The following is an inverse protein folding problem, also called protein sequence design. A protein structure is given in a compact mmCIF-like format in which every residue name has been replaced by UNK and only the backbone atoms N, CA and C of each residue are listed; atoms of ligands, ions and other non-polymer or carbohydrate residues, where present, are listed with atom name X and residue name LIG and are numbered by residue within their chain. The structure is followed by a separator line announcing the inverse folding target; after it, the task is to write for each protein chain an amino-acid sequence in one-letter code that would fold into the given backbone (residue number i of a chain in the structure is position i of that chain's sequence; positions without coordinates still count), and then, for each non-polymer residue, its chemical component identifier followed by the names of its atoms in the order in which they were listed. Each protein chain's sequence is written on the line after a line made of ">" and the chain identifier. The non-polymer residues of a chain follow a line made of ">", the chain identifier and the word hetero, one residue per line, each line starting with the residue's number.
data_IF_049306549962
#
_entry.id   IF_049306549962
#
_cell.length_a   1.000
_cell.length_b   1.000
_cell.length_c   1.000
_cell.angle_alpha   90.00
_cell.angle_beta   90.00
_cell.angle_gamma   90.00
#
_symmetry.space_group_name_H-M   'P 1'
#
loop_
_entity.id
_entity.type
_entity.pdbx_description
1 polymer ?
#
# COMPACT_ATOMS: atom_id res chain seq x y z
N UNK A 1 -11.04 -16.08 5.00
CA UNK A 1 -10.48 -17.71 4.56
C UNK A 1 -11.27 -18.86 5.15
N UNK A 2 -11.40 -18.87 6.29
CA UNK A 2 -12.57 -19.82 6.96
C UNK A 2 -13.73 -20.11 6.58
N UNK A 3 -14.68 -19.16 5.99
CA UNK A 3 -16.17 -19.50 5.40
C UNK A 3 -16.08 -20.39 4.43
N UNK A 4 -14.39 -19.89 3.46
CA UNK A 4 -14.12 -20.00 2.23
C UNK A 4 -13.81 -21.74 2.08
N UNK A 5 -12.75 -22.08 2.99
CA UNK A 5 -12.26 -23.18 3.67
C UNK A 5 -13.70 -24.50 3.95
N UNK A 6 -14.08 -23.73 4.45
CA UNK A 6 -15.11 -24.67 4.82
C UNK A 6 -16.18 -24.96 3.80
N UNK A 7 -16.72 -23.98 2.54
CA UNK A 7 -17.54 -24.44 1.86
C UNK A 7 -16.98 -25.19 1.09
N UNK A 8 -15.56 -24.99 0.68
CA UNK A 8 -15.16 -25.69 -0.87
C UNK A 8 -13.47 -26.17 0.08
N UNK A 9 -13.79 -27.18 0.73
CA UNK A 9 -12.50 -27.92 1.41
C UNK A 9 -11.47 -28.41 0.31
N UNK A 10 -11.44 -28.83 -0.95
CA UNK A 10 -10.69 -28.93 -1.84
C UNK A 10 -9.98 -27.88 -3.08
N UNK A 11 -10.72 -27.38 -2.37
CA UNK A 11 -10.04 -25.75 -2.71
C UNK A 11 -8.27 -25.17 -3.15
N UNK A 12 -7.79 -25.49 -3.61
CA UNK A 12 -6.29 -24.83 -3.80
C UNK A 12 -6.50 -23.31 -3.54
N UNK A 13 -5.94 -22.88 -2.56
CA UNK A 13 -5.73 -21.74 -2.56
C UNK A 13 -4.02 -20.84 -2.18
N UNK A 14 -3.66 -19.85 -3.05
CA UNK A 14 -2.50 -19.51 -2.97
C UNK A 14 -2.58 -18.17 -2.96
N UNK A 15 -1.92 -17.39 -1.83
CA UNK A 15 -2.25 -15.94 -0.78
C UNK A 15 -0.77 -15.38 -1.59
N UNK A 16 -0.46 -13.87 -2.04
CA UNK A 16 0.34 -13.35 -2.36
C UNK A 16 -0.16 -11.99 -1.79
N UNK A 17 1.78 -11.20 -1.54
CA UNK A 17 1.54 -9.83 -1.23
C UNK A 17 2.50 -9.80 -1.79
N UNK A 18 2.13 -8.16 -2.58
CA UNK A 18 3.27 -7.19 -3.23
C UNK A 18 2.71 -5.76 -3.36
N UNK A 19 3.21 -5.04 -4.08
CA UNK A 19 3.23 -3.43 -4.14
C UNK A 19 1.76 -3.75 -5.04
N UNK A 20 1.15 -2.61 -4.64
CA UNK A 20 -0.45 -2.71 -5.68
C UNK A 20 0.18 -2.77 -7.17
N UNK A 21 0.95 -1.81 -7.37
CA UNK A 21 1.27 -1.64 -8.69
C UNK A 21 1.73 -3.42 -9.67
N UNK A 22 2.40 -4.06 -8.77
CA UNK A 22 2.88 -5.42 -8.91
C UNK A 22 1.54 -6.32 -8.95
N UNK A 23 0.45 -5.69 -8.18
CA UNK A 23 -0.65 -7.00 -8.13
C UNK A 23 -1.52 -7.03 -9.20
N UNK A 24 -1.91 -5.37 -9.75
CA UNK A 24 -2.56 -4.98 -10.88
C UNK A 24 -1.82 -5.43 -11.64
N UNK A 25 -0.99 -5.34 -12.18
CA UNK A 25 0.08 -6.07 -13.40
C UNK A 25 0.04 -7.46 -13.38
N UNK A 26 0.27 -8.48 -12.41
CA UNK A 26 -0.41 -9.50 -12.18
C UNK A 26 -1.83 -10.23 -12.54
N UNK A 27 -2.56 -9.36 -11.88
CA UNK A 27 -4.00 -9.06 -12.63
C UNK A 27 -4.00 -9.26 -14.04
N UNK A 28 -3.30 -8.40 -14.77
CA UNK A 28 -3.67 -7.95 -16.19
C UNK A 28 -2.75 -9.03 -17.02
N UNK A 29 -1.63 -10.00 -16.22
CA UNK A 29 -1.32 -11.13 -17.18
C UNK A 29 -2.04 -12.10 -16.95
N UNK A 30 -2.99 -12.00 -15.77
CA UNK A 30 -3.63 -13.40 -15.46
C UNK A 30 -2.90 -14.36 -14.41
N UNK A 31 -1.89 -13.85 -14.04
CA UNK A 31 -1.40 -14.34 -12.76
C UNK A 31 -2.00 -14.42 -11.65
N UNK A 32 -3.01 -13.86 -11.09
CA UNK A 32 -3.80 -13.63 -10.18
C UNK A 32 -4.84 -13.42 -10.80
N UNK A 33 -6.14 -14.37 -10.07
CA UNK A 33 -8.02 -14.52 -10.35
C UNK A 33 -7.80 -13.07 -10.16
N UNK A 34 -7.70 -12.63 -8.62
CA UNK A 34 -8.42 -11.49 -7.83
C UNK A 34 -7.41 -10.93 -6.88
N UNK A 35 -7.21 -9.60 -6.88
CA UNK A 35 -6.61 -9.35 -6.09
C UNK A 35 -7.66 -7.65 -4.83
N UNK A 36 -7.01 -7.77 -3.76
CA UNK A 36 -7.24 -6.34 -3.16
C UNK A 36 -6.58 -5.91 -3.41
N UNK A 37 -6.77 -4.15 -4.09
CA UNK A 37 -5.86 -3.00 -4.23
C UNK A 37 -6.45 -1.88 -3.63
N UNK A 38 -5.88 -0.80 -3.82
CA UNK A 38 -6.54 0.71 -3.58
C UNK A 38 -6.99 1.12 -4.88
N UNK A 39 -8.02 1.61 -5.29
CA UNK A 39 -8.58 2.41 -6.19
C UNK A 39 -8.18 3.59 -6.84
N UNK A 40 -7.56 3.24 -7.69
CA UNK A 40 -6.59 4.29 -8.77
C UNK A 40 -7.10 5.77 -9.14
N UNK A 41 -7.12 6.64 -9.76
CA UNK A 41 -6.93 7.57 -10.35
C UNK A 41 -7.80 7.45 -11.72
N UNK A 42 -7.33 6.18 -12.11
CA UNK A 42 -7.53 6.13 -13.60
C UNK A 42 -8.67 4.63 -13.34
N UNK A 43 -9.82 4.55 -13.88
CA UNK A 43 -10.52 3.42 -14.44
C UNK A 43 -9.89 2.61 -15.81
N UNK A 44 -9.83 1.38 -15.78
CA UNK A 44 -9.34 0.49 -16.83
C UNK A 44 -10.35 -0.56 -17.07
N UNK A 45 -10.93 0.00 -18.44
CA UNK A 45 -12.64 -1.25 -18.61
C UNK A 45 -12.26 -2.39 -18.77
N UNK A 46 -10.88 -2.97 -18.69
CA UNK A 46 -10.75 -4.31 -18.49
C UNK A 46 -10.84 -5.18 -16.96
N UNK A 47 -11.07 -4.10 -15.62
CA UNK A 47 -11.06 -4.08 -14.73
C UNK A 47 -12.27 -4.27 -13.96
N UNK A 48 -12.98 -5.20 -13.21
CA UNK A 48 -14.35 -5.12 -13.09
C UNK A 48 -13.90 -4.53 -10.91
N UNK A 49 -14.14 -3.29 -10.96
CA UNK A 49 -14.04 -2.78 -9.39
C UNK A 49 -14.84 -2.94 -8.60
N UNK A 50 -15.55 -3.89 -7.78
CA UNK A 50 -15.91 -3.95 -6.81
C UNK A 50 -15.39 -3.10 -5.24
N UNK A 51 -16.12 -1.68 -4.71
CA UNK A 51 -15.79 -1.49 -3.28
C UNK A 51 -16.13 -2.20 -2.26
N UNK A 52 -15.15 -2.98 -1.41
CA UNK A 52 -15.34 -3.94 -0.41
C UNK A 52 -15.13 -2.68 1.09
N UNK A 53 -14.46 -1.74 1.09
CA UNK A 53 -14.42 -0.97 1.85
C UNK A 53 -13.23 0.20 1.88
N UNK A 54 -13.12 1.27 3.57
CA UNK A 54 -12.61 2.30 2.86
C UNK A 54 -11.50 2.72 4.49
N UNK A 55 -10.30 2.72 4.09
CA UNK A 55 -9.50 2.19 5.05
C UNK A 55 -8.64 3.97 5.11
N UNK A 56 -8.81 4.36 6.31
CA UNK A 56 -7.87 5.61 7.05
C UNK A 56 -6.49 5.32 7.03
N UNK A 57 -5.59 6.06 6.30
CA UNK A 57 -4.10 5.21 6.02
C UNK A 57 -3.81 6.54 7.31
N UNK A 58 -2.35 5.98 8.09
CA UNK A 58 -2.10 7.30 9.15
C UNK A 58 -0.68 7.12 8.85
N UNK A 59 0.23 8.28 8.80
CA UNK A 59 1.21 8.93 9.02
C UNK A 59 2.00 8.32 10.87
N UNK A 60 3.20 7.54 10.34
CA UNK A 60 3.94 6.96 11.94
C UNK A 60 5.30 7.39 11.69
N UNK A 61 5.87 7.67 12.94
CA UNK A 61 7.16 7.81 13.22
C UNK A 61 7.43 7.48 14.21
N UNK A 62 8.97 7.27 14.14
CA UNK A 62 9.69 6.53 15.29
C UNK A 62 9.41 7.66 16.57
N UNK A 63 8.96 7.28 17.54
CA UNK A 63 9.30 8.08 18.77
C UNK A 63 10.29 8.83 19.36
N UNK A 64 11.13 8.84 18.73
CA UNK A 64 12.98 9.41 19.17
C UNK A 64 12.70 9.81 17.77
N UNK A 65 12.53 10.30 16.94
CA UNK A 65 12.81 11.11 15.20
C UNK A 65 12.74 12.39 15.53
N UNK A 66 14.24 13.02 15.22
CA UNK A 66 14.50 14.67 15.54
C UNK A 66 12.94 15.48 15.45
N UNK A 67 12.22 14.81 14.29
CA UNK A 67 11.08 16.22 13.80
C UNK A 67 10.35 16.46 14.71
N UNK A 68 9.85 15.30 15.48
CA UNK A 68 8.93 15.05 16.87
C UNK A 68 8.93 16.43 18.06
N UNK A 69 10.62 16.97 18.31
CA UNK A 69 11.16 17.63 18.67
C UNK A 69 10.94 17.27 20.20
N UNK A 70 11.66 17.71 21.55
CA UNK A 70 11.73 17.45 22.58
C UNK A 70 10.16 16.79 23.25
N UNK A 71 9.15 17.54 22.90
CA UNK A 71 8.00 17.35 23.47
C UNK A 71 7.10 16.80 22.57
N UNK A 72 6.81 15.51 21.65
CA UNK A 72 6.24 14.95 20.78
C UNK A 72 4.81 15.60 20.37
N UNK A 73 4.84 17.13 20.19
CA UNK A 73 4.40 17.71 19.31
C UNK A 73 3.52 17.32 18.23
N UNK A 74 2.30 17.51 17.72
CA UNK A 74 1.37 17.14 16.28
C UNK A 74 2.04 17.93 15.13
N UNK A 75 2.39 16.91 14.17
CA UNK A 75 3.25 17.21 13.04
C UNK A 75 1.75 17.46 12.20
N UNK A 76 2.01 18.54 11.31
CA UNK A 76 1.60 18.78 10.61
C UNK A 76 1.79 18.63 8.82
N UNK A 77 0.74 18.04 8.24
CA UNK A 77 1.50 17.61 6.80
C UNK A 77 2.63 18.31 6.28
N UNK A 78 2.42 19.72 5.92
CA UNK A 78 3.59 20.73 5.92
C UNK A 78 5.33 20.59 5.86
N UNK A 79 5.24 19.72 7.46
CA UNK A 79 6.28 19.01 8.35
C UNK A 79 7.17 18.27 7.39
N UNK A 80 5.95 17.18 7.39
CA UNK A 80 6.40 16.10 6.66
C UNK A 80 7.51 16.22 5.21
N UNK A 81 6.56 17.43 4.51
CA UNK A 81 7.46 17.50 3.28
C UNK A 81 8.94 17.55 3.11
N UNK A 82 9.71 17.87 4.78
CA UNK A 82 10.84 17.70 4.51
C UNK A 82 11.91 16.51 5.28
N UNK A 83 10.59 15.74 5.81
CA UNK A 83 11.45 14.12 6.09
C UNK A 83 10.98 12.91 5.67
N UNK A 84 12.17 12.14 5.44
CA UNK A 84 12.14 11.24 4.17
C UNK A 84 11.05 10.16 4.56
N UNK A 85 10.50 10.04 3.83
CA UNK A 85 9.24 8.99 3.52
C UNK A 85 10.10 7.45 3.03
N UNK A 86 9.38 6.44 3.77
CA UNK A 86 9.77 5.14 3.13
C UNK A 86 8.23 4.86 2.42
N UNK A 87 8.43 4.54 1.06
CA UNK A 87 7.51 3.99 0.28
C UNK A 87 7.47 2.41 -0.14
N UNK A 88 6.26 2.03 0.41
CA UNK A 88 5.89 0.82 -0.68
C UNK A 88 5.37 0.45 -1.93
N UNK A 89 6.58 0.36 -3.01
CA UNK A 89 5.99 0.66 -4.45
C UNK A 89 6.98 -0.76 -5.09
N UNK A 90 6.23 -0.84 -6.38
CA UNK A 90 7.10 -1.66 -7.09
C UNK A 90 8.18 -1.45 -7.28
N UNK A 91 9.34 -2.61 -7.69
CA UNK A 91 10.69 -2.03 -7.94
C UNK A 91 10.59 -1.46 -9.42
N UNK A 92 10.14 -2.56 -10.35
CA UNK A 92 10.11 -2.49 -11.58
C UNK A 92 8.86 -1.41 -12.55
N UNK A 93 7.54 -2.00 -12.16
CA UNK A 93 6.97 -0.28 -12.45
C UNK A 93 7.02 0.70 -12.32
N UNK A 94 6.40 2.03 -13.06
CA UNK A 94 6.39 3.34 -12.16
C UNK A 94 5.31 3.19 -11.59
N UNK A 95 4.98 4.15 -10.19
CA UNK A 95 4.50 4.62 -9.56
C UNK A 95 2.88 5.34 -10.01
N UNK A 96 1.93 4.14 -9.98
CA UNK A 96 0.82 4.85 -10.67
C UNK A 96 -0.23 5.94 -9.84
N UNK A 97 -0.07 5.46 -8.61
CA UNK A 97 -0.85 6.45 -7.35
C UNK A 97 0.18 7.46 -6.64
N UNK A 98 0.73 8.24 -6.79
CA UNK A 98 1.44 9.40 -5.65
C UNK A 98 0.49 10.06 -4.48
N UNK A 99 -0.46 10.04 -4.73
CA UNK A 99 -1.33 10.80 -3.67
C UNK A 99 -0.78 10.46 -2.03
N UNK A 100 -0.28 9.00 -1.99
CA UNK A 100 0.01 8.46 -0.37
C UNK A 100 1.61 9.24 -0.22
N UNK A 101 2.84 10.10 -1.37
CA UNK A 101 3.87 10.68 -1.39
C UNK A 101 3.31 11.87 -0.68
N UNK A 102 3.92 12.53 0.04
CA UNK A 102 4.21 13.66 0.61
C UNK A 102 5.55 14.10 0.79
N UNK A 103 6.74 13.26 1.30
CA UNK A 103 7.70 14.05 1.48
C UNK A 103 8.36 14.10 -0.09
N UNK A 104 9.51 14.84 -0.12
CA UNK A 104 10.08 15.23 -1.25
C UNK A 104 11.09 13.80 -1.43
N UNK A 105 11.54 13.58 0.03
CA UNK A 105 12.44 12.72 -0.56
C UNK A 105 12.11 11.04 0.74
N UNK A 106 12.29 10.06 -0.67
CA UNK A 106 11.58 8.86 -0.11
C UNK A 106 12.78 7.76 -0.25
N UNK A 107 12.65 7.11 0.31
CA UNK A 107 13.08 5.34 0.17
C UNK A 107 12.11 4.40 -0.42
N UNK A 108 12.60 3.54 -1.56
CA UNK A 108 11.05 2.63 -2.10
C UNK A 108 11.39 1.30 -1.31
N UNK A 109 10.83 0.42 -0.88
CA UNK A 109 10.85 -1.04 -0.36
C UNK A 109 9.38 -1.55 -1.16
N UNK A 110 9.79 -2.47 -1.63
CA UNK A 110 8.46 -3.70 -2.19
C UNK A 110 7.82 -4.59 -0.99
N UNK A 111 8.71 -4.60 0.37
CA UNK A 111 8.18 -4.96 1.48
C UNK A 111 7.82 -4.42 2.24
N UNK A 112 6.01 -4.18 2.85
CA UNK A 112 5.67 -3.67 3.84
C UNK A 112 6.26 -3.86 5.32
N UNK A 113 6.82 -5.45 5.52
CA UNK A 113 7.52 -5.42 6.93
C UNK A 113 8.80 -5.12 6.93
N UNK A 114 9.22 -5.03 5.72
CA UNK A 114 10.81 -4.30 5.55
C UNK A 114 10.51 -2.98 5.70
N UNK A 115 9.75 -2.14 5.02
CA UNK A 115 9.47 -0.49 5.68
C UNK A 115 9.53 -0.16 7.10
N UNK A 116 8.94 -1.66 7.85
CA UNK A 116 8.46 -1.30 9.41
C UNK A 116 10.00 -1.69 10.23
N UNK A 117 10.63 -2.68 9.99
CA UNK A 117 11.84 -2.95 10.19
C UNK A 117 12.88 -1.97 9.91
N UNK A 118 13.28 -0.98 8.95
CA UNK A 118 14.16 -0.19 8.50
C UNK A 118 13.55 1.19 9.36
N UNK A 119 12.38 1.30 9.70
CA UNK A 119 11.72 2.30 10.75
C UNK A 119 12.12 2.46 12.14
N UNK A 120 13.29 0.60 12.43
CA UNK A 120 13.57 0.80 13.89
C UNK A 120 15.05 1.27 14.19
N UNK A 121 15.85 2.26 13.08
CA UNK A 121 16.67 2.91 13.07
C UNK A 121 17.17 4.32 12.97
N UNK A 122 16.44 5.05 14.41
CA UNK A 122 16.75 6.52 14.37
C UNK A 122 16.50 7.87 12.92
N UNK A 123 15.86 7.31 11.88
CA UNK A 123 16.31 7.81 10.71
C UNK A 123 15.21 7.89 9.56
N UNK A 124 13.87 7.36 10.17
CA UNK A 124 13.15 6.94 8.82
C UNK A 124 11.50 7.55 9.54
N UNK A 125 10.57 8.28 8.80
CA UNK A 125 9.27 7.97 8.54
C UNK A 125 8.59 6.39 8.19
N UNK A 126 8.18 6.20 9.06
CA UNK A 126 7.11 4.94 8.59
C UNK A 126 5.75 5.16 8.12
N UNK A 127 5.95 5.17 6.96
CA UNK A 127 4.87 5.39 5.84
C UNK A 127 3.30 6.44 5.87
N UNK A 128 3.44 7.28 5.54
CA UNK A 128 2.25 7.70 5.35
C UNK A 128 1.27 7.42 4.44
N UNK A 129 0.01 7.37 4.89
CA UNK A 129 -1.19 6.71 4.33
C UNK A 129 -2.12 7.76 4.19
N UNK A 130 -2.68 8.04 3.17
CA UNK A 130 -4.04 8.39 3.04
C UNK A 130 -5.22 7.76 2.57
N UNK A 131 -6.72 8.27 2.84
CA UNK A 131 -7.86 7.51 2.69
C UNK A 131 -7.58 7.14 1.43
N UNK A 132 -7.86 5.51 1.61
CA UNK A 132 -8.02 4.59 -0.10
C UNK A 132 -8.87 3.74 -0.17
N UNK A 133 -9.70 4.11 -1.45
CA UNK A 133 -11.24 3.01 -1.06
C UNK A 133 -10.45 1.77 -1.60
N UNK A 134 -10.78 0.95 -1.15
CA UNK A 134 -10.56 -0.62 -0.99
C UNK A 134 -11.19 -1.36 -1.59
N UNK A 135 -10.76 -1.29 -3.20
CA UNK A 135 -11.70 -2.38 -3.95
C UNK A 135 -10.89 -3.73 -4.31
N UNK A 136 -11.98 -4.48 -4.81
CA UNK A 136 -11.36 -6.53 -5.13
C UNK A 136 -11.45 -5.45 -6.47
N UNK A 137 -10.50 -5.97 -7.55
CA UNK A 137 -10.35 -6.08 -8.92
C UNK A 137 -10.35 -7.63 -9.30
N UNK A 138 -11.43 -7.53 -10.08
CA UNK A 138 -10.81 -9.36 -11.30
C UNK A 138 -11.28 -9.04 -12.62
N UNK A 139 -10.59 -9.51 -13.50
CA UNK A 139 -10.88 -9.68 -14.64
C UNK A 139 -11.75 -10.41 -15.00
N UNK A 140 -13.02 -10.11 -16.26
CA UNK A 140 -14.24 -10.77 -16.12
C UNK A 140 -13.63 -11.54 -17.17
N UNK A 141 -15.06 -12.68 -17.26
CA UNK A 141 -14.86 -14.21 -17.90
C UNK A 141 -14.46 -13.77 -19.19
N UNK A 142 -13.38 -13.92 -20.27
CA UNK A 142 -13.49 -13.96 -21.63
C UNK A 142 -14.83 -14.77 -22.12
#
# INVERSE_FOLDING_TARGET
>A
MKALAERYPLLDIEVLTAPQDDVLHMLHQQRVSLCLAFGGLDVNSQEHFHYVGSESLVATIAAQHSALGAGGAELFLEELVNVRQIMVASRDLPMADKRPQVAESFWRTDSLPMAFKHGGSRAGVGQLSAVVNCAVAGTGPV
#
